data_IF_923406689930
#
_entry.id   IF_923406689930
#
_cell.length_a   1.000
_cell.length_b   1.000
_cell.length_c   1.000
_cell.angle_alpha   90.00
_cell.angle_beta   90.00
_cell.angle_gamma   90.00
#
_symmetry.space_group_name_H-M   'P 1'
#
loop_
_entity.id
_entity.type
_entity.pdbx_description
1 polymer ?
#
# COMPACT_ATOMS: atom_id res chain seq x y z
N UNK A 1 60.35 -53.35 -42.56
CA UNK A 1 60.18 -51.97 -42.33
C UNK A 1 59.30 -51.62 -41.42
N UNK A 2 59.49 -51.45 -40.19
CA UNK A 2 58.63 -50.39 -39.04
C UNK A 2 58.52 -49.22 -39.78
N UNK A 3 57.12 -48.48 -39.78
CA UNK A 3 56.70 -47.53 -39.75
C UNK A 3 56.41 -46.90 -38.25
N UNK A 4 57.27 -46.38 -37.36
CA UNK A 4 56.77 -45.53 -36.21
C UNK A 4 55.43 -44.07 -36.46
N UNK A 5 54.38 -44.79 -35.62
CA UNK A 5 53.39 -43.91 -35.61
C UNK A 5 53.75 -42.62 -34.48
N UNK A 6 54.28 -41.79 -34.71
CA UNK A 6 54.01 -40.50 -33.39
C UNK A 6 53.43 -40.02 -32.64
N UNK A 7 53.66 -40.37 -31.24
CA UNK A 7 52.93 -40.38 -30.36
C UNK A 7 53.15 -38.86 -29.61
N UNK A 8 52.10 -37.78 -30.07
CA UNK A 8 51.69 -36.48 -29.62
C UNK A 8 51.30 -36.87 -28.32
N UNK A 9 52.04 -35.96 -27.34
CA UNK A 9 52.22 -36.17 -25.90
C UNK A 9 50.94 -34.86 -25.86
N UNK A 10 49.51 -35.48 -25.11
CA UNK A 10 48.24 -34.35 -24.69
C UNK A 10 48.78 -33.82 -23.80
N UNK A 11 49.37 -32.94 -23.56
CA UNK A 11 49.56 -31.44 -22.08
C UNK A 11 48.91 -31.75 -21.50
N UNK A 12 48.30 -32.91 -20.26
CA UNK A 12 47.73 -32.56 -19.25
C UNK A 12 47.09 -30.60 -18.23
N UNK A 13 46.41 -29.99 -19.57
CA UNK A 13 46.42 -28.64 -18.89
C UNK A 13 44.68 -29.05 -18.24
N UNK A 14 44.41 -28.33 -17.40
CA UNK A 14 43.42 -27.72 -16.70
C UNK A 14 42.40 -27.05 -17.33
N UNK A 15 40.89 -27.68 -17.65
CA UNK A 15 39.89 -27.05 -18.96
C UNK A 15 40.06 -25.73 -18.87
N UNK A 16 39.63 -25.01 -19.81
CA UNK A 16 39.17 -23.55 -19.78
C UNK A 16 38.10 -23.11 -19.31
N UNK A 17 37.86 -22.51 -18.15
CA UNK A 17 36.51 -21.89 -18.31
C UNK A 17 35.88 -21.36 -18.93
N UNK A 18 34.63 -21.60 -19.33
CA UNK A 18 33.51 -20.77 -20.10
C UNK A 18 33.36 -19.33 -19.27
N UNK A 19 32.94 -18.49 -20.94
CA UNK A 19 32.70 -17.04 -20.31
C UNK A 19 32.08 -16.92 -19.56
N UNK A 20 30.73 -17.26 -19.12
CA UNK A 20 29.69 -17.45 -18.09
C UNK A 20 30.80 -17.86 -16.62
N UNK A 21 31.58 -18.91 -16.53
CA UNK A 21 32.35 -18.89 -15.22
C UNK A 21 33.44 -18.19 -14.80
N UNK A 22 34.05 -17.07 -15.56
CA UNK A 22 35.29 -16.52 -15.56
C UNK A 22 34.53 -15.20 -14.16
N UNK A 23 34.52 -14.88 -13.43
CA UNK A 23 34.68 -13.86 -12.81
C UNK A 23 35.58 -12.49 -13.03
N UNK A 24 34.72 -12.15 -13.92
CA UNK A 24 35.78 -10.87 -15.05
C UNK A 24 35.97 -9.01 -13.93
N UNK A 25 34.44 -8.98 -13.28
CA UNK A 25 34.44 -7.78 -12.71
C UNK A 25 34.59 -7.90 -11.24
N UNK A 26 35.62 -6.99 -10.68
CA UNK A 26 35.68 -6.62 -9.49
C UNK A 26 35.02 -5.14 -9.06
N UNK A 27 34.43 -5.77 -7.42
CA UNK A 27 33.60 -4.73 -6.94
C UNK A 27 34.31 -4.39 -5.49
N UNK A 28 35.01 -3.26 -5.11
CA UNK A 28 35.83 -3.18 -4.16
C UNK A 28 34.78 -2.72 -3.06
N UNK A 29 34.24 -3.03 -1.75
CA UNK A 29 34.10 -2.56 -0.61
C UNK A 29 34.99 -1.41 0.26
N UNK A 30 34.48 -0.92 1.14
CA UNK A 30 35.56 -0.45 2.21
C UNK A 30 34.34 -0.81 3.27
N UNK A 31 35.13 -1.28 4.76
CA UNK A 31 34.50 -1.98 5.43
C UNK A 31 34.89 -1.61 6.93
N UNK A 32 34.14 -1.12 8.05
CA UNK A 32 34.91 -0.94 8.99
C UNK A 32 35.35 -2.04 9.57
N UNK A 33 36.14 -2.04 10.51
CA UNK A 33 36.99 -2.72 11.44
C UNK A 33 35.91 -4.18 11.97
N UNK A 34 34.49 -3.69 12.58
CA UNK A 34 33.84 -3.94 13.29
C UNK A 34 32.75 -5.03 12.01
N UNK A 35 32.80 -4.93 11.02
CA UNK A 35 31.63 -5.62 10.08
C UNK A 35 32.92 -6.17 9.14
N UNK A 36 34.54 -5.86 9.10
CA UNK A 36 35.21 -6.61 8.14
C UNK A 36 35.47 -7.77 9.15
N UNK A 37 35.77 -7.86 10.49
CA UNK A 37 35.63 -8.99 11.16
C UNK A 37 34.72 -10.14 11.44
N UNK A 38 33.22 -9.45 11.31
CA UNK A 38 32.11 -10.19 11.07
C UNK A 38 31.66 -11.24 9.63
N UNK A 39 32.25 -10.38 8.65
CA UNK A 39 32.16 -11.18 7.66
C UNK A 39 33.16 -12.54 7.69
N UNK A 40 34.33 -11.60 7.99
CA UNK A 40 35.39 -12.84 8.19
C UNK A 40 34.76 -13.87 9.40
N UNK A 41 34.27 -14.27 10.20
CA UNK A 41 34.01 -15.23 11.11
C UNK A 41 32.40 -15.87 10.26
N UNK A 42 31.90 -14.88 10.01
CA UNK A 42 30.53 -15.68 9.02
C UNK A 42 30.81 -16.59 7.62
N UNK A 43 32.17 -16.04 7.33
CA UNK A 43 32.62 -16.62 6.15
C UNK A 43 33.53 -17.84 6.28
N UNK A 44 33.98 -17.82 7.75
CA UNK A 44 34.71 -19.11 8.37
C UNK A 44 33.89 -19.97 9.33
N UNK A 45 32.52 -19.93 9.57
CA UNK A 45 31.27 -20.58 10.05
C UNK A 45 31.14 -21.33 8.98
N UNK A 46 30.81 -20.81 7.87
CA UNK A 46 30.22 -21.39 6.40
C UNK A 46 31.16 -21.96 6.16
N UNK A 47 32.60 -22.39 6.13
CA UNK A 47 33.50 -23.20 5.61
C UNK A 47 33.51 -22.51 3.83
N UNK A 48 33.83 -21.44 3.78
CA UNK A 48 33.82 -20.63 2.71
C UNK A 48 34.69 -19.74 2.81
N UNK A 49 34.95 -19.23 1.49
CA UNK A 49 36.10 -17.51 1.39
C UNK A 49 35.00 -16.43 1.82
N UNK A 50 35.54 -15.49 2.15
CA UNK A 50 34.75 -14.12 2.26
C UNK A 50 34.17 -13.86 1.19
N UNK A 51 34.98 -13.83 0.03
CA UNK A 51 34.47 -13.85 -1.38
C UNK A 51 33.36 -14.27 -1.55
N UNK A 52 33.53 -15.56 -1.62
CA UNK A 52 32.28 -16.69 -2.13
C UNK A 52 31.22 -16.69 -0.73
N UNK A 53 31.26 -16.37 0.73
CA UNK A 53 30.04 -15.95 1.09
C UNK A 53 29.62 -14.80 0.73
N UNK A 54 30.06 -13.34 -0.04
CA UNK A 54 29.76 -12.11 -0.42
C UNK A 54 28.86 -12.53 -1.49
N UNK A 55 29.33 -13.35 -2.58
CA UNK A 55 28.91 -13.55 -3.75
C UNK A 55 27.62 -14.60 -2.96
N UNK A 56 27.12 -15.32 -2.31
CA UNK A 56 26.23 -16.27 -1.72
C UNK A 56 25.39 -15.44 -1.44
N UNK A 57 25.74 -14.33 -0.67
CA UNK A 57 24.65 -12.73 0.18
C UNK A 57 24.35 -12.13 -1.18
N UNK A 58 24.79 -12.15 -2.04
CA UNK A 58 24.82 -11.40 -3.03
C UNK A 58 23.35 -12.00 -3.85
N UNK A 59 23.67 -13.10 -4.65
CA UNK A 59 23.09 -14.03 -5.51
C UNK A 59 21.40 -14.05 -4.53
N UNK A 60 21.81 -14.41 -3.47
CA UNK A 60 20.08 -14.89 -2.44
C UNK A 60 19.68 -14.19 -1.48
N UNK A 61 20.50 -12.50 -1.38
CA UNK A 61 20.39 -11.60 -0.23
C UNK A 61 18.95 -10.89 -0.85
N UNK A 62 18.12 -10.71 -0.47
CA UNK A 62 16.87 -9.74 -0.71
C UNK A 62 17.02 -8.21 -0.20
N UNK A 63 17.58 -7.39 -1.11
CA UNK A 63 17.40 -5.78 -0.49
C UNK A 63 15.96 -5.47 0.30
N UNK A 64 15.55 -5.17 0.94
CA UNK A 64 14.42 -4.85 1.90
C UNK A 64 14.32 -3.50 0.89
N UNK A 65 13.54 -2.86 0.15
CA UNK A 65 13.58 -1.59 -0.43
C UNK A 65 12.79 -0.41 0.89
N UNK A 66 12.87 0.54 1.03
CA UNK A 66 12.52 1.74 2.04
C UNK A 66 11.15 2.04 1.44
N UNK A 67 10.61 1.63 2.43
CA UNK A 67 8.86 2.15 2.24
C UNK A 67 9.02 3.14 1.47
N UNK A 68 8.09 2.98 0.38
CA UNK A 68 7.92 4.59 -0.42
C UNK A 68 7.26 5.65 0.48
N UNK A 69 7.52 6.85 -0.24
CA UNK A 69 7.19 8.30 0.38
C UNK A 69 4.85 8.05 0.09
N UNK A 70 4.55 7.18 -0.57
CA UNK A 70 2.86 6.92 -0.32
C UNK A 70 2.74 6.01 0.55
N UNK A 71 3.99 4.51 0.57
CA UNK A 71 3.11 3.92 2.15
C UNK A 71 3.55 4.59 3.19
N UNK A 72 4.47 5.35 3.35
CA UNK A 72 4.86 6.32 5.11
C UNK A 72 3.63 6.98 5.06
N UNK A 73 3.18 7.54 4.18
CA UNK A 73 1.91 8.06 4.26
C UNK A 73 0.59 7.38 4.81
N UNK A 74 0.66 6.50 4.30
CA UNK A 74 -0.21 5.14 4.77
C UNK A 74 -0.38 4.92 5.93
N UNK A 75 1.26 4.70 6.45
CA UNK A 75 1.02 4.05 7.99
C UNK A 75 1.20 5.32 9.00
N UNK A 76 1.34 6.52 8.50
CA UNK A 76 1.08 7.60 9.15
C UNK A 76 -0.66 8.30 9.38
N UNK A 77 -1.01 8.03 8.53
CA UNK A 77 -2.70 8.06 8.39
C UNK A 77 -3.30 6.93 8.97
N UNK A 78 -2.85 5.63 9.57
CA UNK A 78 -3.05 4.63 9.92
C UNK A 78 -2.71 4.75 11.59
N UNK A 79 -1.46 5.23 11.66
CA UNK A 79 -1.21 5.68 12.91
C UNK A 79 -2.67 6.94 13.57
N UNK A 80 -2.98 8.05 12.72
CA UNK A 80 -3.78 8.90 13.51
C UNK A 80 -5.17 8.42 13.60
N UNK A 81 -5.50 7.68 12.69
CA UNK A 81 -6.95 6.38 12.82
C UNK A 81 -7.10 5.88 14.05
N UNK A 82 -5.76 5.46 14.03
CA UNK A 82 -5.42 4.39 15.60
C UNK A 82 -5.79 5.43 16.73
N UNK A 83 -5.51 6.50 16.77
CA UNK A 83 -5.52 7.70 18.42
C UNK A 83 -6.78 8.01 18.00
N UNK A 84 -7.47 8.27 16.78
CA UNK A 84 -9.04 8.70 17.03
C UNK A 84 -9.82 7.80 18.11
N UNK A 85 -9.78 6.61 17.14
CA UNK A 85 -10.54 5.47 17.90
C UNK A 85 -10.09 4.88 19.90
N UNK A 86 -8.84 5.45 19.27
CA UNK A 86 -8.17 5.01 20.92
C UNK A 86 -8.79 6.51 22.04
N UNK A 87 -8.90 7.29 21.57
CA UNK A 87 -9.50 8.26 21.85
C UNK A 87 -11.48 8.27 22.04
N UNK A 88 -11.83 7.80 20.99
CA UNK A 88 -13.41 7.34 20.95
C UNK A 88 -13.98 6.20 22.49
N UNK A 89 -12.75 5.17 22.01
CA UNK A 89 -12.73 3.91 23.27
C UNK A 89 -12.77 4.78 25.07
N UNK A 90 -11.95 5.64 24.94
CA UNK A 90 -11.42 6.26 26.47
C UNK A 90 -13.01 7.03 26.26
N UNK A 91 -13.11 7.88 25.32
CA UNK A 91 -14.30 8.41 25.99
C UNK A 91 -15.60 7.34 26.67
N UNK A 92 -16.12 6.39 25.40
CA UNK A 92 -16.93 5.51 25.74
C UNK A 92 -16.90 4.56 26.99
N UNK A 93 -15.39 4.52 27.55
CA UNK A 93 -14.94 4.02 28.55
C UNK A 93 -15.72 5.27 30.07
N UNK A 94 -15.85 6.54 29.74
CA UNK A 94 -15.87 7.63 30.66
C UNK A 94 -17.36 7.73 30.55
N UNK A 95 -17.89 7.93 29.69
CA UNK A 95 -19.62 8.43 29.73
C UNK A 95 -20.76 6.94 29.86
N UNK A 96 -19.57 6.11 29.27
CA UNK A 96 -21.22 4.96 29.21
C UNK A 96 -21.37 4.71 27.37
N UNK A 97 -21.27 3.05 26.97
CA UNK A 97 -21.61 2.70 25.84
C UNK A 97 -23.13 2.96 24.90
N UNK A 98 -23.97 3.61 26.05
CA UNK A 98 -25.00 3.96 25.54
C UNK A 98 -25.79 5.13 24.76
N UNK A 99 -25.09 5.94 24.97
CA UNK A 99 -25.00 7.63 24.18
C UNK A 99 -24.01 7.45 22.74
N UNK A 100 -22.80 7.03 22.97
CA UNK A 100 -22.31 6.80 21.30
C UNK A 100 -23.32 5.60 20.37
N UNK A 101 -24.09 5.17 20.93
CA UNK A 101 -23.94 3.71 20.24
C UNK A 101 -24.73 4.28 19.11
N UNK A 102 -25.69 4.94 18.85
CA UNK A 102 -26.49 5.15 17.77
C UNK A 102 -25.77 6.42 16.96
N UNK A 103 -24.74 7.28 17.44
CA UNK A 103 -23.40 7.85 16.72
C UNK A 103 -23.00 7.04 15.94
N UNK A 104 -22.57 6.11 16.47
CA UNK A 104 -21.89 4.85 16.00
C UNK A 104 -22.21 4.20 14.64
N UNK A 105 -23.72 3.80 15.17
CA UNK A 105 -24.14 3.18 13.93
C UNK A 105 -24.88 4.40 13.03
N UNK A 106 -24.60 5.41 12.82
CA UNK A 106 -24.92 6.51 12.07
C UNK A 106 -23.56 6.83 11.29
N UNK A 107 -22.51 7.14 12.38
CA UNK A 107 -21.61 6.91 11.72
C UNK A 107 -21.03 5.86 10.73
N UNK A 108 -20.86 4.44 10.73
CA UNK A 108 -20.81 3.50 10.13
C UNK A 108 -21.74 2.62 8.91
N UNK A 109 -23.45 3.67 8.93
CA UNK A 109 -24.33 3.24 8.09
C UNK A 109 -23.27 4.27 7.05
N UNK A 110 -23.35 5.54 7.29
CA UNK A 110 -22.58 7.04 6.66
C UNK A 110 -21.33 6.44 6.03
N UNK A 111 -20.47 5.69 6.36
CA UNK A 111 -19.45 5.17 6.20
C UNK A 111 -19.71 3.85 5.11
N UNK A 112 -20.95 3.25 5.24
CA UNK A 112 -21.19 1.95 4.58
C UNK A 112 -21.69 2.92 3.21
N UNK A 113 -22.62 4.25 3.41
CA UNK A 113 -22.98 4.87 2.35
C UNK A 113 -22.05 5.84 1.54
N UNK A 114 -20.97 6.13 1.96
CA UNK A 114 -19.57 6.59 1.36
C UNK A 114 -18.84 5.98 0.80
N UNK A 115 -19.22 4.54 0.55
CA UNK A 115 -18.46 3.65 0.11
C UNK A 115 -19.47 2.95 -1.26
N UNK A 116 -20.82 3.38 -1.12
CA UNK A 116 -21.59 2.91 -2.16
C UNK A 116 -21.47 3.25 -3.51
N UNK A 117 -20.74 4.72 -3.41
CA UNK A 117 -20.17 4.87 -4.96
C UNK A 117 -18.74 4.54 -5.27
N UNK A 118 -18.63 3.10 -4.71
CA UNK A 118 -17.54 2.80 -4.83
C UNK A 118 -16.72 1.71 -5.85
N UNK A 119 -15.82 1.62 -6.26
CA UNK A 119 -15.17 0.69 -7.03
C UNK A 119 -15.62 -1.27 -6.55
N UNK A 120 -15.67 -2.14 -7.11
CA UNK A 120 -16.04 -3.37 -6.59
C UNK A 120 -15.32 -3.66 -5.02
N UNK A 121 -16.24 -3.78 -4.22
CA UNK A 121 -15.96 -4.27 -2.44
C UNK A 121 -16.68 -5.37 -2.31
N UNK A 122 -15.50 -6.29 -1.04
CA UNK A 122 -16.18 -7.38 -0.17
C UNK A 122 -16.00 -6.91 0.81
N UNK A 123 -17.29 -7.46 1.82
CA UNK A 123 -17.18 -7.97 3.11
C UNK A 123 -17.16 -9.04 3.49
N UNK A 124 -15.94 -9.60 4.48
CA UNK A 124 -15.88 -10.70 4.70
C UNK A 124 -16.52 -11.13 6.10
N UNK A 125 -17.38 -11.79 6.51
CA UNK A 125 -17.75 -11.84 7.72
C UNK A 125 -17.55 -13.70 8.03
N UNK A 126 -17.32 -13.76 9.35
CA UNK A 126 -17.37 -15.47 10.05
C UNK A 126 -17.78 -15.29 10.78
N UNK A 127 -18.80 -17.18 11.17
CA UNK A 127 -19.64 -16.87 11.70
C UNK A 127 -19.50 -18.49 12.48
N UNK A 128 -20.25 -18.93 13.66
CA UNK A 128 -20.76 -20.18 14.10
C UNK A 128 -22.23 -21.20 13.79
N UNK A 129 -22.80 -20.52 12.77
CA UNK A 129 -24.09 -21.26 13.05
C UNK A 129 -24.79 -20.82 11.37
N UNK A 130 -24.66 -22.09 10.73
CA UNK A 130 -25.21 -22.14 9.30
C UNK A 130 -26.61 -21.44 9.10
N UNK A 131 -27.46 -22.06 9.99
CA UNK A 131 -28.88 -21.72 9.96
C UNK A 131 -29.02 -20.22 9.41
N UNK A 132 -28.26 -19.27 10.73
CA UNK A 132 -28.14 -18.02 10.62
C UNK A 132 -28.20 -17.30 9.06
N UNK A 133 -26.53 -17.76 8.40
CA UNK A 133 -26.16 -17.15 7.06
C UNK A 133 -27.22 -17.97 6.02
N UNK A 134 -27.45 -19.13 6.01
CA UNK A 134 -28.50 -19.08 5.25
C UNK A 134 -29.72 -18.93 5.20
N UNK A 135 -30.75 -18.43 6.46
CA UNK A 135 -32.12 -17.58 6.78
C UNK A 135 -31.39 -16.38 6.19
N UNK A 136 -30.54 -15.79 6.44
CA UNK A 136 -30.11 -14.14 5.90
C UNK A 136 -30.00 -14.43 4.44
N UNK A 137 -29.58 -15.11 4.13
CA UNK A 137 -29.31 -14.79 2.65
C UNK A 137 -30.27 -15.73 1.55
N UNK A 138 -30.93 -16.53 2.04
CA UNK A 138 -32.60 -16.94 1.24
C UNK A 138 -34.05 -16.19 1.71
N UNK A 139 -33.28 -14.91 2.68
CA UNK A 139 -34.54 -14.01 2.95
C UNK A 139 -35.53 -13.93 1.85
N UNK A 140 -36.90 -13.87 1.76
CA UNK A 140 -37.35 -13.98 0.24
C UNK A 140 -37.79 -12.36 0.34
N UNK A 141 -37.92 -11.33 1.50
CA UNK A 141 -38.31 -10.04 1.66
C UNK A 141 -36.61 -9.45 0.70
N UNK A 142 -35.76 -9.68 0.50
CA UNK A 142 -34.97 -9.23 -0.60
C UNK A 142 -34.67 -9.30 -1.75
N UNK A 143 -35.82 -10.07 -2.23
CA UNK A 143 -35.80 -10.56 -3.88
C UNK A 143 -34.88 -11.90 -4.56
N UNK A 144 -34.18 -12.84 -3.63
CA UNK A 144 -33.05 -13.44 -3.67
C UNK A 144 -33.23 -14.53 -4.64
N UNK A 145 -32.21 -14.06 -5.50
CA UNK A 145 -32.03 -15.42 -6.97
C UNK A 145 -30.66 -16.27 -6.50
N UNK A 146 -31.08 -17.26 -6.71
CA UNK A 146 -29.32 -18.30 -6.63
C UNK A 146 -28.80 -18.30 -7.86
N UNK A 147 -27.63 -17.96 -7.85
CA UNK A 147 -27.00 -17.68 -9.38
C UNK A 147 -26.18 -18.84 -9.56
N UNK A 148 -25.22 -19.20 -8.33
CA UNK A 148 -24.65 -21.06 -8.29
C UNK A 148 -24.02 -21.20 -6.99
N UNK A 149 -24.04 -22.75 -6.97
CA UNK A 149 -24.01 -22.99 -5.97
C UNK A 149 -22.92 -24.83 -6.18
N UNK A 150 -22.63 -25.21 -5.12
CA UNK A 150 -21.42 -26.74 -5.11
C UNK A 150 -21.72 -27.37 -4.29
N UNK A 151 -21.65 -28.69 -3.90
CA UNK A 151 -21.64 -29.43 -2.77
C UNK A 151 -23.01 -29.50 -1.92
N UNK A 152 -23.80 -28.76 -1.93
CA UNK A 152 -25.43 -28.85 -1.05
C UNK A 152 -26.24 -29.27 -1.52
N UNK A 153 -27.29 -29.88 -0.83
CA UNK A 153 -28.85 -30.09 -1.24
C UNK A 153 -29.91 -29.22 -1.23
N UNK A 154 -29.66 -28.54 -2.23
CA UNK A 154 -30.23 -26.79 -2.86
C UNK A 154 -32.07 -27.05 -2.56
N UNK A 155 -32.55 -28.23 -1.88
CA UNK A 155 -34.38 -28.25 -1.90
C UNK A 155 -34.83 -27.31 -0.85
N UNK A 156 -34.44 -26.72 0.01
CA UNK A 156 -34.81 -25.65 1.62
C UNK A 156 -33.88 -25.66 2.33
N UNK A 157 -34.31 -24.52 2.80
CA UNK A 157 -33.65 -23.79 3.96
C UNK A 157 -32.46 -24.91 5.12
N UNK A 158 -33.08 -25.97 5.24
CA UNK A 158 -32.91 -27.07 6.40
C UNK A 158 -32.07 -27.92 5.73
N UNK A 159 -32.32 -28.23 4.48
CA UNK A 159 -31.28 -29.29 3.58
C UNK A 159 -29.94 -28.60 3.48
N UNK A 160 -30.40 -27.23 3.07
CA UNK A 160 -28.86 -26.65 3.18
C UNK A 160 -27.99 -26.27 3.88
N UNK A 161 -28.67 -25.99 5.45
CA UNK A 161 -27.91 -25.95 6.83
C UNK A 161 -27.54 -27.44 7.27
N UNK A 162 -28.25 -28.61 6.88
CA UNK A 162 -27.99 -29.42 7.30
C UNK A 162 -26.53 -30.12 6.74
N UNK A 163 -26.82 -29.71 5.31
CA UNK A 163 -25.18 -30.23 4.49
C UNK A 163 -23.92 -29.51 4.70
N UNK A 164 -24.05 -28.23 5.10
CA UNK A 164 -22.83 -27.38 5.78
C UNK A 164 -22.73 -28.16 6.30
N UNK A 165 -23.59 -28.32 7.98
CA UNK A 165 -23.59 -28.75 9.40
C UNK A 165 -22.58 -30.23 9.40
N UNK A 166 -22.97 -30.71 8.73
CA UNK A 166 -22.48 -32.38 8.22
C UNK A 166 -20.87 -32.31 7.98
N UNK A 167 -20.42 -31.31 7.09
CA UNK A 167 -19.23 -31.29 6.24
C UNK A 167 -18.49 -30.68 7.53
N UNK A 168 -18.99 -29.65 8.50
CA UNK A 168 -18.47 -28.60 9.36
C UNK A 168 -17.70 -29.93 10.99
N UNK A 169 -18.55 -30.97 11.12
CA UNK A 169 -18.35 -31.81 11.83
C UNK A 169 -16.74 -32.86 11.48
N UNK A 170 -16.46 -32.93 10.17
CA UNK A 170 -15.10 -33.50 9.82
C UNK A 170 -14.22 -32.88 10.50
N UNK A 171 -13.52 -31.31 11.04
CA UNK A 171 -13.11 -30.90 12.13
C UNK A 171 -13.80 -29.81 12.87
N UNK A 172 -14.24 -30.78 14.45
CA UNK A 172 -15.21 -29.78 15.54
C UNK A 172 -14.05 -28.70 15.91
N UNK A 173 -12.53 -28.76 15.54
CA UNK A 173 -11.82 -27.94 16.34
C UNK A 173 -12.23 -26.17 15.90
N UNK A 174 -12.36 -25.91 14.99
CA UNK A 174 -12.56 -24.89 14.19
C UNK A 174 -14.21 -24.32 15.16
N UNK A 175 -13.90 -22.87 15.35
CA UNK A 175 -15.11 -22.71 16.47
C UNK A 175 -15.60 -21.75 15.36
N UNK A 176 -15.96 -21.70 14.36
CA UNK A 176 -16.08 -20.97 13.37
C UNK A 176 -16.20 -21.40 11.89
N UNK A 177 -16.53 -22.32 11.84
CA UNK A 177 -16.48 -22.74 9.98
C UNK A 177 -17.08 -22.11 9.10
N UNK A 178 -18.33 -21.37 9.76
CA UNK A 178 -19.01 -20.44 8.19
C UNK A 178 -18.47 -19.14 8.21
N UNK A 179 -17.95 -18.84 7.02
CA UNK A 179 -17.89 -18.49 5.79
C UNK A 179 -19.12 -17.60 5.02
N UNK A 180 -18.87 -16.40 5.16
CA UNK A 180 -19.54 -15.02 4.51
C UNK A 180 -19.29 -14.25 3.52
N UNK A 181 -19.49 -13.66 2.40
CA UNK A 181 -19.14 -12.83 1.65
C UNK A 181 -19.94 -12.38 1.13
N UNK A 182 -19.96 -10.85 0.89
CA UNK A 182 -21.06 -9.97 0.52
C UNK A 182 -20.26 -9.32 -0.18
N UNK A 183 -19.85 -9.33 -2.15
CA UNK A 183 -19.54 -8.99 -3.05
C UNK A 183 -20.55 -7.56 -3.48
N UNK A 184 -19.87 -6.54 -3.54
CA UNK A 184 -20.97 -5.40 -3.88
C UNK A 184 -20.16 -4.72 -4.80
N UNK A 185 -20.81 -4.23 -6.09
CA UNK A 185 -20.66 -3.38 -7.15
C UNK A 185 -21.01 -2.15 -7.36
N UNK A 186 -20.53 -1.13 -7.98
CA UNK A 186 -20.76 0.32 -8.24
C UNK A 186 -22.64 -0.01 -8.74
N UNK A 187 -22.88 0.77 -8.70
CA UNK A 187 -24.21 1.22 -9.35
C UNK A 187 -24.39 1.20 -10.85
N UNK A 188 -23.00 2.09 -11.40
CA UNK A 188 -22.96 2.29 -12.73
C UNK A 188 -22.97 0.92 -13.43
N UNK A 189 -22.29 0.11 -12.54
CA UNK A 189 -22.06 -1.07 -13.48
C UNK A 189 -23.16 -1.86 -13.40
N UNK A 190 -24.35 -1.77 -13.11
CA UNK A 190 -25.94 -2.61 -13.00
C UNK A 190 -26.15 -2.76 -14.31
N UNK A 191 -26.38 -2.12 -15.19
CA UNK A 191 -26.73 -2.24 -16.99
C UNK A 191 -25.65 -3.57 -17.30
N UNK A 192 -24.78 -3.99 -16.59
CA UNK A 192 -23.54 -5.00 -17.51
C UNK A 192 -24.11 -6.19 -16.14
N UNK A 193 -24.04 -5.86 -15.29
CA UNK A 193 -24.11 -7.13 -14.49
C UNK A 193 -25.60 -8.52 -14.52
N UNK A 194 -25.25 -9.17 -15.15
CA UNK A 194 -26.40 -10.09 -15.35
C UNK A 194 -25.76 -11.22 -14.41
N UNK A 195 -27.21 -12.06 -13.72
CA UNK A 195 -26.82 -13.00 -12.99
C UNK A 195 -25.34 -14.05 -13.58
N UNK A 196 -25.89 -14.43 -14.91
CA UNK A 196 -24.04 -14.89 -15.46
C UNK A 196 -22.58 -14.22 -14.82
N UNK A 197 -23.12 -13.01 -15.19
CA UNK A 197 -21.99 -12.44 -14.86
C UNK A 197 -21.48 -12.17 -13.64
N UNK A 198 -22.38 -12.00 -12.35
CA UNK A 198 -22.01 -11.99 -11.25
C UNK A 198 -21.29 -13.31 -10.68
N UNK A 199 -21.85 -14.22 -11.15
CA UNK A 199 -22.05 -15.77 -10.94
C UNK A 199 -20.28 -16.11 -11.41
N UNK A 200 -19.65 -15.64 -12.32
CA UNK A 200 -18.59 -15.94 -13.41
C UNK A 200 -17.40 -14.86 -12.60
N UNK A 201 -17.82 -13.68 -12.55
CA UNK A 201 -16.72 -12.91 -11.08
C UNK A 201 -16.82 -13.19 -9.90
N UNK A 202 -17.96 -14.00 -9.41
CA UNK A 202 -17.83 -14.50 -7.69
C UNK A 202 -17.04 -15.96 -7.52
N UNK A 203 -17.52 -16.60 -8.62
CA UNK A 203 -16.38 -17.90 -8.73
C UNK A 203 -15.30 -17.98 -9.10
N UNK A 204 -14.82 -16.73 -9.64
CA UNK A 204 -13.33 -16.57 -9.70
C UNK A 204 -12.49 -15.47 -8.64
N UNK A 205 -13.67 -15.00 -8.01
CA UNK A 205 -13.16 -14.51 -6.90
C UNK A 205 -12.65 -15.60 -6.00
N UNK A 206 -13.58 -16.23 -5.17
CA UNK A 206 -13.35 -17.38 -4.68
C UNK A 206 -11.84 -18.64 -4.86
N UNK A 207 -12.04 -18.26 -6.67
CA UNK A 207 -10.64 -19.67 -6.87
C UNK A 207 -9.34 -18.58 -6.43
N UNK A 208 -9.21 -16.97 -6.36
CA UNK A 208 -8.38 -15.93 -6.06
C UNK A 208 -8.00 -15.83 -4.80
N UNK A 209 -9.26 -16.06 -4.29
CA UNK A 209 -9.39 -16.11 -2.34
C UNK A 209 -9.02 -17.34 -1.88
N UNK A 210 -8.94 -18.59 -3.13
CA UNK A 210 -8.52 -19.82 -2.03
C UNK A 210 -9.36 -20.45 -1.58
N UNK A 211 -10.54 -20.45 -1.81
CA UNK A 211 -11.70 -20.74 -1.48
C UNK A 211 -12.13 -21.77 -2.54
N UNK A 212 -11.63 -22.73 -2.19
CA UNK A 212 -11.51 -24.30 -3.29
C UNK A 212 -12.01 -25.61 -2.65
N UNK A 213 -12.23 -26.46 -3.08
CA UNK A 213 -12.89 -27.68 -2.60
C UNK A 213 -13.90 -27.34 -1.19
N UNK A 214 -14.90 -26.96 -1.34
CA UNK A 214 -15.62 -26.98 -0.33
C UNK A 214 -16.80 -26.79 -0.61
N UNK A 215 -17.93 -26.95 -0.09
CA UNK A 215 -19.29 -26.53 0.20
C UNK A 215 -19.69 -24.86 -0.30
N UNK A 216 -20.66 -24.29 -0.56
CA UNK A 216 -20.88 -23.03 -1.24
C UNK A 216 -21.88 -23.06 -1.85
N UNK A 217 -23.16 -21.78 -1.95
CA UNK A 217 -23.72 -21.24 -2.47
C UNK A 217 -23.82 -19.73 -2.56
N UNK A 218 -23.71 -19.31 -3.90
CA UNK A 218 -24.14 -17.54 -4.34
C UNK A 218 -25.41 -17.40 -4.71
N UNK A 219 -25.91 -16.25 -3.92
CA UNK A 219 -27.33 -15.84 -4.16
C UNK A 219 -27.18 -14.22 -4.44
N UNK A 220 -27.75 -13.81 -5.38
CA UNK A 220 -28.35 -12.27 -5.70
C UNK A 220 -28.83 -11.95 -4.83
N UNK A 221 -29.15 -10.57 -4.43
CA UNK A 221 -29.98 -9.92 -3.73
C UNK A 221 -30.16 -8.09 -4.09
N UNK A 222 -31.88 -8.23 -4.19
CA UNK A 222 -32.00 -7.09 -5.01
C UNK A 222 -32.68 -6.03 -3.88
N UNK A 223 -31.98 -6.18 -2.36
CA UNK A 223 -32.67 -4.99 -1.24
C UNK A 223 -31.79 -3.75 -0.83
N UNK A 224 -31.04 -3.53 -1.69
CA UNK A 224 -30.36 -2.36 -1.56
C UNK A 224 -29.93 -2.01 -3.34
N UNK A 225 -29.94 -0.46 -3.52
CA UNK A 225 -29.51 0.47 -4.45
C UNK A 225 -28.46 -0.23 -5.46
N UNK A 226 -27.65 -0.83 -4.85
CA UNK A 226 -26.37 -1.32 -5.51
C UNK A 226 -26.35 -2.76 -5.70
N UNK A 227 -25.66 -3.11 -7.23
CA UNK A 227 -25.89 -4.96 -7.35
C UNK A 227 -24.58 -4.88 -6.00
N UNK A 228 -25.62 -6.05 -5.88
CA UNK A 228 -24.15 -7.01 -4.76
C UNK A 228 -24.49 -8.74 -4.62
N UNK A 229 -23.88 -9.73 -4.53
CA UNK A 229 -24.31 -11.12 -4.33
C UNK A 229 -23.57 -11.51 -3.10
N UNK A 230 -24.74 -12.69 -2.12
CA UNK A 230 -23.70 -12.81 -1.20
C UNK A 230 -23.54 -14.62 -1.51
N UNK A 231 -21.90 -15.26 -0.88
CA UNK A 231 -21.33 -16.10 -1.04
C UNK A 231 -21.31 -16.84 0.57
N UNK A 232 -21.93 -17.93 0.42
CA UNK A 232 -21.92 -18.78 1.74
C UNK A 232 -20.87 -19.67 1.33
N UNK A 233 -20.34 -20.28 2.81
CA UNK A 233 -18.87 -21.41 2.26
C UNK A 233 -18.68 -21.94 3.37
N UNK A 234 -18.19 -23.37 3.66
CA UNK A 234 -17.82 -23.79 4.66
C UNK A 234 -16.30 -23.27 4.66
N UNK A 235 -15.32 -23.03 5.63
CA UNK A 235 -13.99 -22.84 5.89
C UNK A 235 -13.77 -24.26 6.05
N UNK A 236 -14.24 -25.58 6.89
CA UNK A 236 -14.20 -26.63 6.24
C UNK A 236 -14.07 -27.01 4.96
N UNK A 237 -12.90 -27.54 4.20
CA UNK A 237 -12.81 -28.20 2.91
C UNK A 237 -13.40 -29.77 3.26
N UNK A 238 -13.63 -30.05 1.76
CA UNK A 238 -14.39 -31.69 1.73
C UNK A 238 -13.41 -32.56 2.07
N UNK A 239 -11.68 -32.33 2.32
CA UNK A 239 -10.84 -32.90 3.03
C UNK A 239 -10.83 -33.03 4.36
N UNK A 240 -11.72 -31.99 5.38
CA UNK A 240 -11.65 -32.28 6.97
C UNK A 240 -10.64 -30.97 6.91
N UNK A 241 -10.04 -30.35 6.05
CA UNK A 241 -8.50 -29.45 6.52
C UNK A 241 -9.72 -28.00 6.48
N UNK A 242 -8.90 -26.87 7.08
CA UNK A 242 -9.26 -25.63 7.47
C UNK A 242 -9.01 -24.83 6.04
N UNK A 243 -9.86 -24.18 5.98
CA UNK A 243 -9.23 -22.46 4.51
C UNK A 243 -8.74 -21.69 5.58
N UNK A 244 -7.40 -21.16 5.71
CA UNK A 244 -6.90 -20.11 6.16
C UNK A 244 -8.16 -19.00 5.83
N UNK A 245 -7.81 -18.21 6.80
CA UNK A 245 -8.88 -16.55 7.36
C UNK A 245 -7.48 -15.78 7.26
N UNK A 246 -5.83 -16.26 7.10
CA UNK A 246 -5.05 -15.63 7.29
C UNK A 246 -4.98 -14.09 6.07
N UNK A 247 -4.91 -12.59 6.10
CA UNK A 247 -4.70 -11.84 5.44
C UNK A 247 -6.00 -11.53 4.40
N UNK A 248 -7.36 -12.32 4.76
CA UNK A 248 -7.83 -12.32 3.88
C UNK A 248 -8.74 -11.24 3.39
N UNK A 249 -8.83 -10.17 4.48
CA UNK A 249 -9.76 -8.79 4.31
C UNK A 249 -8.45 -7.73 3.25
N UNK A 250 -6.73 -8.09 3.44
CA UNK A 250 -5.72 -7.57 2.23
C UNK A 250 -6.07 -8.43 1.00
N UNK A 251 -6.22 -9.38 0.95
CA UNK A 251 -5.93 -10.50 -0.60
C UNK A 251 -7.15 -10.02 -0.71
N UNK A 252 -8.34 -10.04 -0.61
CA UNK A 252 -9.49 -9.62 -0.64
C UNK A 252 -10.09 -8.58 -1.75
N UNK A 253 -9.34 -7.36 -0.62
CA UNK A 253 -9.14 -5.78 -1.20
C UNK A 253 -8.06 -6.01 -3.00
N UNK A 254 -7.39 -6.16 -2.62
CA UNK A 254 -6.13 -6.66 -3.82
C UNK A 254 -7.36 -7.21 -4.64
N UNK A 255 -7.34 -8.27 -4.51
CA UNK A 255 -8.47 -9.41 -5.92
C UNK A 255 -9.95 -8.14 -6.58
N UNK A 256 -10.30 -7.80 -4.97
CA UNK A 256 -11.47 -6.55 -5.81
C UNK A 256 -10.94 -5.68 -6.52
N UNK A 257 -9.65 -5.01 -6.49
CA UNK A 257 -8.90 -3.36 -7.71
C UNK A 257 -9.16 -4.24 -8.82
N UNK A 258 -8.02 -5.93 -8.70
CA UNK A 258 -7.35 -6.65 -9.80
C UNK A 258 -8.94 -6.84 -10.62
N UNK A 259 -10.26 -6.90 -10.07
CA UNK A 259 -10.95 -7.52 -10.68
C UNK A 259 -11.94 -6.24 -11.25
N UNK A 260 -12.02 -4.96 -10.61
CA UNK A 260 -12.37 -3.66 -11.05
C UNK A 260 -11.70 -3.34 -12.59
N UNK A 261 -10.24 -3.19 -12.40
CA UNK A 261 -9.54 -3.34 -13.64
C UNK A 261 -9.75 -4.38 -14.89
N UNK A 262 -9.50 -5.54 -14.74
CA UNK A 262 -9.82 -6.75 -15.47
C UNK A 262 -11.03 -6.61 -16.16
N UNK A 263 -12.42 -6.42 -15.44
CA UNK A 263 -13.82 -6.24 -16.16
C UNK A 263 -13.82 -5.02 -16.39
N UNK A 264 -13.26 -4.05 -16.59
CA UNK A 264 -13.51 -2.84 -16.98
C UNK A 264 -14.65 -2.31 -15.84
N UNK A 265 -14.96 -2.80 -14.42
CA UNK A 265 -15.64 -2.26 -14.03
C UNK A 265 -15.37 -0.78 -13.46
N UNK A 266 -16.46 0.06 -12.63
CA UNK A 266 -16.43 1.61 -12.43
C UNK A 266 -15.34 1.94 -11.35
N UNK A 267 -14.56 2.87 -11.68
CA UNK A 267 -12.91 3.05 -11.02
C UNK A 267 -14.06 4.74 -10.01
N UNK A 268 -14.05 4.50 -8.67
CA UNK A 268 -14.50 5.56 -8.28
C UNK A 268 -12.65 6.34 -8.16
N UNK A 269 -13.35 7.66 -9.00
CA UNK A 269 -12.79 8.86 -9.60
C UNK A 269 -12.38 9.70 -7.38
N UNK A 270 -11.18 9.54 -7.19
CA UNK A 270 -10.18 9.78 -5.99
C UNK A 270 -11.04 11.03 -5.43
N UNK A 271 -11.34 11.40 -3.81
CA UNK A 271 -11.41 12.27 -3.36
C UNK A 271 -12.33 13.49 -3.84
N UNK A 272 -12.93 13.54 -4.73
CA UNK A 272 -13.26 14.71 -5.59
C UNK A 272 -15.39 14.64 -5.43
N UNK A 273 -15.59 13.34 -5.43
CA UNK A 273 -16.75 12.94 -5.11
C UNK A 273 -17.34 12.58 -3.90
N UNK A 274 -17.21 13.89 -2.89
CA UNK A 274 -17.48 13.44 -1.58
C UNK A 274 -18.78 14.06 -1.54
N UNK A 275 -20.27 13.18 -1.10
CA UNK A 275 -20.98 14.11 -0.71
C UNK A 275 -21.07 14.98 0.15
N UNK A 276 -20.31 16.78 -0.13
CA UNK A 276 -20.42 17.54 0.54
C UNK A 276 -21.74 17.93 1.75
N UNK A 277 -22.68 18.01 0.99
CA UNK A 277 -23.97 18.22 1.73
C UNK A 277 -23.90 17.34 3.18
N UNK A 278 -23.44 16.55 3.17
CA UNK A 278 -23.82 15.44 4.61
C UNK A 278 -22.28 15.65 5.26
N UNK A 279 -21.33 16.81 5.32
CA UNK A 279 -20.21 16.81 5.70
C UNK A 279 -20.88 17.72 7.64
N UNK A 280 -20.35 17.01 8.08
CA UNK A 280 -20.27 17.89 9.96
C UNK A 280 -19.45 18.53 10.03
N UNK A 281 -19.40 19.33 11.05
CA UNK A 281 -17.69 20.55 11.27
C UNK A 281 -16.83 19.15 12.35
N UNK A 282 -15.54 19.41 12.34
CA UNK A 282 -15.25 20.59 11.35
C UNK A 282 -14.46 20.00 9.99
N UNK A 283 -15.26 19.07 9.61
CA UNK A 283 -14.57 18.20 8.13
C UNK A 283 -15.07 19.35 6.93
N UNK A 284 -16.56 19.87 7.11
CA UNK A 284 -17.30 20.23 6.65
C UNK A 284 -16.12 21.88 5.92
N UNK A 285 -16.15 22.44 7.29
CA UNK A 285 -15.04 23.73 7.19
C UNK A 285 -13.82 23.18 6.30
N UNK A 286 -13.09 22.28 6.71
CA UNK A 286 -11.98 21.25 6.22
C UNK A 286 -11.88 21.41 4.85
N UNK A 287 -13.00 20.76 4.59
CA UNK A 287 -13.10 20.52 3.15
C UNK A 287 -13.52 21.93 2.35
N UNK A 288 -14.32 22.72 2.44
CA UNK A 288 -14.07 24.51 1.93
C UNK A 288 -13.04 24.81 1.76
N UNK A 289 -12.25 24.47 3.05
CA UNK A 289 -10.79 25.76 3.33
C UNK A 289 -9.84 24.79 2.12
N UNK A 290 -10.15 23.27 1.57
CA UNK A 290 -9.48 23.06 0.71
C UNK A 290 -9.65 23.34 -0.34
N UNK A 291 -11.34 23.81 -1.01
CA UNK A 291 -11.80 24.11 -2.27
C UNK A 291 -10.89 25.71 -1.81
N UNK A 292 -10.98 26.85 -1.60
CA UNK A 292 -10.49 28.09 -1.29
C UNK A 292 -9.12 27.85 -1.88
N UNK A 293 -8.35 26.92 -0.32
CA UNK A 293 -6.71 26.77 -1.11
C UNK A 293 -6.42 26.33 -2.51
N UNK A 294 -7.69 25.35 -3.06
CA UNK A 294 -6.94 25.10 -4.50
C UNK A 294 -7.30 25.82 -5.43
N UNK A 295 -8.42 27.11 -5.29
CA UNK A 295 -8.40 28.17 -6.07
C UNK A 295 -7.16 28.96 -6.15
N UNK A 296 -7.45 29.34 -5.09
CA UNK A 296 -6.59 30.83 -4.72
C UNK A 296 -5.13 30.22 -4.85
N UNK A 297 -4.33 29.05 -4.46
CA UNK A 297 -2.77 29.00 -4.60
C UNK A 297 -2.69 28.19 -5.99
N UNK A 298 -3.42 28.10 -6.91
CA UNK A 298 -3.66 28.02 -8.32
C UNK A 298 -3.28 29.66 -9.18
N UNK A 299 -3.91 31.00 -8.70
CA UNK A 299 -4.33 32.18 -9.08
C UNK A 299 -3.41 32.99 -8.45
N UNK A 300 -2.74 32.92 -7.38
CA UNK A 300 -2.04 33.97 -6.78
C UNK A 300 0.01 33.65 -6.91
N UNK A 301 0.33 35.07 -6.76
CA UNK A 301 2.07 34.89 -7.36
C UNK A 301 2.63 35.31 -6.17
N UNK A 302 2.46 35.41 -4.92
CA UNK A 302 2.59 35.63 -4.04
C UNK A 302 1.96 35.88 -2.75
N UNK A 303 2.36 35.48 -0.89
CA UNK A 303 2.30 34.92 0.06
C UNK A 303 1.13 36.07 0.42
N UNK A 304 1.49 38.01 0.47
CA UNK A 304 0.50 38.77 0.79
C UNK A 304 -0.69 38.59 -0.17
N UNK A 305 -0.91 38.36 -1.37
CA UNK A 305 -2.04 38.56 -2.35
C UNK A 305 -3.13 37.34 -1.92
N UNK A 306 -2.19 36.48 -1.73
CA UNK A 306 -2.60 34.83 -1.23
C UNK A 306 -3.80 35.54 -0.12
N UNK A 307 -2.56 35.49 1.01
CA UNK A 307 -3.50 35.90 2.50
C UNK A 307 -4.62 36.92 2.27
N UNK A 308 -4.49 37.98 1.73
CA UNK A 308 -5.40 39.16 1.43
C UNK A 308 -6.75 38.44 0.57
N UNK A 309 -6.59 37.52 -0.21
CA UNK A 309 -7.61 36.65 -0.74
C UNK A 309 -8.39 35.68 0.02
N UNK A 310 -7.64 34.89 1.28
CA UNK A 310 -7.40 34.44 1.75
C UNK A 310 -9.25 34.47 2.95
N UNK A 311 -7.55 36.10 3.87
CA UNK A 311 -8.70 36.79 4.14
C UNK A 311 -10.38 37.26 3.92
N UNK A 312 -10.26 37.52 2.73
CA UNK A 312 -11.73 37.77 1.93
C UNK A 312 -12.65 36.77 2.20
N UNK A 313 -12.44 36.09 2.46
CA UNK A 313 -12.94 34.26 2.30
C UNK A 313 -13.03 33.74 3.26
N UNK A 314 -12.99 34.77 4.55
CA UNK A 314 -13.24 34.07 5.87
C UNK A 314 -11.94 33.06 6.68
N UNK A 315 -10.78 33.30 5.93
CA UNK A 315 -9.81 32.02 6.19
C UNK A 315 -8.64 33.45 6.43
N UNK A 316 -8.33 33.05 8.23
CA UNK A 316 -7.26 33.86 8.53
C UNK A 316 -6.02 32.87 8.42
N UNK A 317 -4.90 33.80 8.38
CA UNK A 317 -3.49 32.85 7.89
C UNK A 317 -2.44 32.90 9.64
N UNK A 318 -2.10 31.91 9.93
CA UNK A 318 -0.81 32.38 10.74
C UNK A 318 0.30 31.49 10.34
N UNK A 319 1.36 31.89 10.41
CA UNK A 319 2.70 31.42 10.21
C UNK A 319 3.59 30.87 11.76
N UNK A 320 3.68 29.48 11.35
CA UNK A 320 4.80 28.58 12.13
C UNK A 320 5.89 28.95 12.16
N UNK A 321 6.98 29.58 13.28
CA UNK A 321 7.94 29.59 13.09
C UNK A 321 9.02 28.28 13.73
N UNK A 322 10.22 28.36 12.87
CA UNK A 322 11.28 27.43 13.92
C UNK A 322 11.82 27.96 15.35
N UNK A 323 11.10 27.75 16.66
CA UNK A 323 12.22 28.24 17.79
C UNK A 323 12.37 30.09 18.07
N UNK A 324 13.04 30.74 17.80
CA UNK A 324 13.45 31.92 17.68
C UNK A 324 13.99 32.32 17.07
N UNK A 325 13.63 31.92 15.87
CA UNK A 325 14.37 32.50 14.21
C UNK A 325 13.37 32.88 13.35
N UNK A 326 13.13 34.07 12.46
CA UNK A 326 12.39 33.92 11.43
C UNK A 326 11.86 33.27 10.07
N UNK A 327 12.62 31.72 10.21
CA UNK A 327 12.35 30.83 9.44
C UNK A 327 10.76 29.89 9.43
N UNK A 328 9.76 30.06 8.87
CA UNK A 328 8.93 29.36 8.45
C UNK A 328 8.95 28.06 8.27
N UNK A 329 8.40 27.29 9.11
CA UNK A 329 8.47 25.84 9.30
C UNK A 329 7.25 25.59 8.37
N UNK A 330 5.97 26.72 8.63
CA UNK A 330 4.35 25.95 8.56
C UNK A 330 3.59 27.15 8.47
N UNK A 331 1.83 26.48 8.41
CA UNK A 331 0.93 27.68 8.15
C UNK A 331 0.09 27.11 8.50
N UNK A 332 -0.52 27.60 9.44
CA UNK A 332 -1.73 27.40 9.90
C UNK A 332 -3.10 28.34 8.85
N UNK A 333 -4.09 27.47 8.99
CA UNK A 333 -5.75 28.55 8.74
C UNK A 333 -6.49 28.29 9.46
N UNK A 334 -6.87 29.19 9.70
CA UNK A 334 -8.39 29.47 10.80
C UNK A 334 -9.81 29.74 10.02
N UNK A 335 -10.92 28.86 9.79
CA UNK A 335 -12.03 29.15 9.52
C UNK A 335 -12.95 28.64 9.88
N UNK A 336 -14.31 29.57 10.43
CA UNK A 336 -14.85 29.44 11.27
C UNK A 336 -14.85 29.00 12.80
N UNK A 337 -13.56 29.54 13.37
CA UNK A 337 -13.17 29.25 14.66
C UNK A 337 -12.83 28.01 14.71
N UNK A 338 -12.35 27.11 13.53
CA UNK A 338 -11.43 25.44 13.26
C UNK A 338 -10.02 26.59 12.90
N UNK A 339 -9.36 25.71 13.50
CA UNK A 339 -7.53 25.80 13.18
C UNK A 339 -7.05 24.49 12.26
N UNK A 340 -6.49 24.33 11.02
CA UNK A 340 -6.08 23.54 10.61
C UNK A 340 -4.71 23.69 9.64
N UNK A 341 -3.67 22.98 10.29
CA UNK A 341 -2.41 23.26 9.71
C UNK A 341 -2.87 22.77 8.28
N UNK A 342 -1.65 23.67 7.45
CA UNK A 342 -1.81 23.79 6.02
C UNK A 342 -1.35 22.02 5.53
N UNK A 343 -0.48 21.16 5.98
CA UNK A 343 -0.06 20.18 5.55
C UNK A 343 -1.42 18.82 5.82
N UNK A 344 -1.98 19.27 7.00
CA UNK A 344 -3.13 18.27 7.28
C UNK A 344 -4.40 18.39 6.93
N UNK A 345 -4.40 19.76 6.15
CA UNK A 345 -5.81 20.26 5.18
C UNK A 345 -5.49 19.32 3.53
N UNK A 346 -4.28 19.39 3.33
CA UNK A 346 -3.65 18.42 2.34
C UNK A 346 -1.95 18.84 2.10
N UNK A 347 -1.51 17.46 1.33
CA UNK A 347 0.30 17.84 1.62
C UNK A 347 0.66 18.82 0.78
N UNK A 348 0.04 19.46 -0.25
CA UNK A 348 -0.10 20.29 -1.20
C UNK A 348 -0.30 21.78 -0.57
N UNK A 349 -0.27 21.48 0.38
CA UNK A 349 -0.59 22.49 1.53
C UNK A 349 0.06 23.07 2.29
N UNK A 350 1.33 22.93 2.62
CA UNK A 350 2.14 22.92 3.44
C UNK A 350 3.20 24.65 3.09
N UNK A 351 3.51 25.01 3.95
CA UNK A 351 4.51 26.11 3.64
C UNK A 351 5.33 26.34 2.48
N UNK A 352 6.33 25.01 2.29
CA UNK A 352 7.29 25.43 1.27
C UNK A 352 6.62 25.15 0.03
N UNK A 353 5.64 24.02 -0.35
CA UNK A 353 4.35 23.87 -1.32
C UNK A 353 4.24 25.21 -2.30
N UNK A 354 3.53 25.47 -1.08
CA UNK A 354 2.60 26.96 -1.06
C UNK A 354 3.64 27.62 -2.04
N UNK A 355 4.54 27.79 -1.15
CA UNK A 355 5.44 29.12 -1.77
C UNK A 355 6.54 28.69 -2.74
N UNK A 356 6.12 27.40 -3.15
CA UNK A 356 6.81 26.84 -4.61
C UNK A 356 5.90 27.12 -5.68
N UNK A 357 4.29 26.57 -5.73
CA UNK A 357 3.44 27.29 -6.57
C UNK A 357 3.21 28.74 -6.52
N UNK A 358 3.45 29.35 -5.58
CA UNK A 358 3.73 31.11 -6.34
C UNK A 358 4.77 31.27 -7.12
N UNK A 359 5.80 31.03 -6.56
CA UNK A 359 7.00 31.14 -7.65
C UNK A 359 6.87 30.97 -8.79
N UNK A 360 6.39 29.63 -8.80
CA UNK A 360 6.14 29.40 -10.01
C UNK A 360 5.18 29.44 -11.31
N UNK A 361 3.91 29.97 -10.27
CA UNK A 361 2.79 31.19 -11.13
C UNK A 361 3.07 32.75 -11.56
N UNK A 362 4.45 33.21 -10.57
CA UNK A 362 5.25 34.36 -10.84
C UNK A 362 5.87 34.32 -12.28
N UNK A 363 6.57 32.94 -12.46
CA UNK A 363 7.78 32.57 -13.28
C UNK A 363 6.76 32.89 -14.49
N UNK A 364 5.99 31.95 -14.79
CA UNK A 364 4.82 31.58 -16.16
C UNK A 364 3.99 33.08 -16.12
N UNK A 365 3.84 34.09 -15.06
CA UNK A 365 2.96 35.33 -15.77
C UNK A 365 4.24 36.20 -16.52
N UNK A 366 5.25 36.26 -15.99
CA UNK A 366 6.47 37.05 -16.59
C UNK A 366 6.89 35.91 -17.74
N UNK A 367 7.12 35.26 -17.96
CA UNK A 367 6.98 34.19 -19.86
C UNK A 367 6.23 34.88 -20.27
N UNK A 368 4.81 35.06 -20.26
CA UNK A 368 3.70 35.15 -20.92
C UNK A 368 3.70 36.79 -21.57
N UNK A 369 4.20 37.58 -20.68
CA UNK A 369 4.86 39.46 -21.12
C UNK A 369 5.50 39.33 -22.01
N UNK A 370 6.39 38.34 -22.38
CA UNK A 370 7.90 38.71 -23.48
C UNK A 370 6.98 38.61 -25.22
N UNK A 371 7.16 39.38 -25.17
CA UNK A 371 6.65 39.60 -26.78
C UNK A 371 6.78 38.35 -27.77
N UNK A 372 5.85 37.82 -28.81
CA UNK A 372 6.48 36.67 -29.13
C UNK A 372 7.62 37.67 -30.60
N UNK A 373 8.69 37.43 -30.97
CA UNK A 373 9.38 37.87 -31.76
C UNK A 373 9.61 36.87 -32.91
N UNK A 374 8.88 37.61 -34.26
CA UNK A 374 8.15 36.74 -35.28
C UNK A 374 9.76 36.26 -35.94
N UNK A 375 9.42 34.90 -35.88
CA UNK A 375 10.75 34.07 -36.75
C UNK A 375 10.51 32.47 -37.65
N UNK A 376 9.52 33.21 -38.49
CA UNK A 376 9.31 32.58 -39.78
C UNK A 376 8.98 30.78 -39.72
N UNK A 377 8.09 30.77 -40.04
CA UNK A 377 7.23 29.43 -40.65
C UNK A 377 8.24 28.87 -41.44
N UNK A 378 7.82 27.37 -40.48
CA UNK A 378 8.04 25.98 -41.38
C UNK A 378 6.67 25.41 -40.80
N UNK A 379 5.80 24.36 -41.81
CA UNK A 379 4.56 24.06 -41.21
C UNK A 379 4.66 22.12 -40.86
N UNK A 380 4.39 22.15 -39.89
CA UNK A 380 3.88 20.09 -39.74
C UNK A 380 2.77 20.74 -38.64
N UNK A 381 1.61 20.17 -39.64
CA UNK A 381 0.44 19.34 -39.36
C UNK A 381 -0.25 19.36 -37.51
N UNK A 382 -1.11 19.94 -37.60
CA UNK A 382 -2.48 20.30 -36.17
C UNK A 382 -2.91 18.92 -36.35
N UNK A 383 -2.60 18.14 -35.43
CA UNK A 383 -3.51 17.24 -34.54
C UNK A 383 -4.40 17.87 -33.20
N UNK A 384 -5.49 17.97 -33.41
CA UNK A 384 -6.26 18.45 -32.43
C UNK A 384 -6.59 18.25 -31.34
N UNK A 385 -5.88 19.13 -30.11
CA UNK A 385 -6.96 19.22 -28.39
C UNK A 385 -7.31 17.99 -27.88
N UNK A 386 -6.05 17.81 -27.01
CA UNK A 386 -6.35 17.77 -25.55
C UNK A 386 -6.12 18.03 -24.44
N UNK A 387 -5.73 19.08 -23.69
CA UNK A 387 -5.67 19.68 -22.36
C UNK A 387 -5.46 18.72 -21.41
N UNK A 388 -4.29 18.67 -20.80
CA UNK A 388 -4.15 18.05 -19.62
C UNK A 388 -3.51 16.98 -19.33
N UNK A 389 -2.80 17.67 -18.14
CA UNK A 389 -1.60 16.94 -17.73
C UNK A 389 -0.23 17.46 -18.16
N UNK A 390 1.09 17.99 -17.56
CA UNK A 390 2.34 18.13 -17.71
C UNK A 390 2.48 18.75 -16.17
N UNK A 391 3.08 17.80 -15.03
CA UNK A 391 4.12 17.35 -14.48
C UNK A 391 4.91 16.48 -13.47
N UNK A 392 5.41 15.85 -15.05
CA UNK A 392 6.66 14.98 -14.43
C UNK A 392 7.60 15.09 -14.33
N UNK A 393 8.80 15.08 -13.34
CA UNK A 393 9.23 15.62 -12.21
C UNK A 393 10.64 15.73 -13.10
N UNK A 394 11.66 16.40 -12.49
CA UNK A 394 13.11 17.08 -13.32
C UNK A 394 14.19 16.36 -11.81
N UNK A 395 14.94 15.37 -12.28
CA UNK A 395 16.40 15.17 -11.41
C UNK A 395 17.38 16.41 -11.88
N UNK A 396 18.06 16.53 -10.57
CA UNK A 396 19.54 17.48 -10.76
C UNK A 396 19.73 18.00 -9.26
N UNK A 397 20.92 17.44 -9.26
CA UNK A 397 21.66 18.33 -8.45
C UNK A 397 22.64 17.45 -6.98
N UNK A 398 23.75 16.67 -7.24
CA UNK A 398 24.83 16.31 -6.25
C UNK A 398 26.10 16.33 -6.90
N UNK A 399 27.04 17.73 -6.59
CA UNK A 399 28.41 17.36 -6.16
C UNK A 399 28.76 18.25 -5.03
N UNK A 400 29.80 17.82 -4.31
CA UNK A 400 30.61 17.90 -3.27
C UNK A 400 31.06 17.06 -2.70
N UNK A 401 32.76 16.79 -2.41
CA UNK A 401 32.93 16.39 -1.88
C UNK A 401 34.18 16.88 -0.87
N UNK A 402 33.94 16.16 0.59
CA UNK A 402 35.38 17.08 1.75
C UNK A 402 35.86 15.80 2.52
N UNK A 403 36.90 15.56 3.06
CA UNK A 403 37.45 14.72 3.57
C UNK A 403 38.72 15.22 5.05
N UNK A 404 38.47 14.24 6.14
CA UNK A 404 39.28 14.77 6.77
C UNK A 404 39.64 13.57 7.82
N UNK A 405 40.96 12.83 8.13
CA UNK A 405 41.67 11.96 9.10
C UNK A 405 41.51 12.09 10.16
N UNK A 406 41.42 11.67 11.50
CA UNK A 406 41.76 12.00 12.81
C UNK A 406 42.95 10.46 13.26
N UNK A 407 44.17 10.93 14.00
CA UNK A 407 45.07 10.16 14.19
C UNK A 407 45.07 8.94 15.83
N UNK A 408 43.26 8.97 15.82
CA UNK A 408 42.89 8.07 17.17
C UNK A 408 42.80 6.47 16.79
N UNK A 409 42.88 6.05 15.35
CA UNK A 409 42.93 4.93 14.81
C UNK A 409 44.46 4.07 15.00
N UNK A 410 45.16 4.61 15.04
CA UNK A 410 46.63 4.18 15.26
C UNK A 410 47.34 3.89 16.53
N UNK A 411 46.83 3.93 17.65
CA UNK A 411 46.83 3.51 18.96
C UNK A 411 46.45 2.38 19.19
N UNK A 412 44.86 2.36 19.13
CA UNK A 412 43.73 1.05 19.00
C UNK A 412 44.42 0.07 18.38
N UNK A 413 45.06 0.30 17.20
CA UNK A 413 45.33 -1.08 16.19
C UNK A 413 46.68 -1.79 16.41
N UNK A 414 47.73 -0.78 17.36
CA UNK A 414 48.64 -1.65 17.73
C UNK A 414 48.73 -2.25 19.68
N UNK A 415 47.56 -1.86 20.11
CA UNK A 415 46.96 -2.95 21.43
C UNK A 415 46.50 -3.98 20.93
N UNK A 416 45.57 -3.87 19.81
CA UNK A 416 44.91 -5.33 19.25
C UNK A 416 45.94 -6.45 18.70
N UNK A 417 47.68 -5.34 17.91
CA UNK A 417 48.25 -6.52 17.59
C UNK A 417 48.80 -7.26 18.65
N UNK A 418 49.22 -6.61 19.65
CA UNK A 418 50.05 -7.39 20.66
C UNK A 418 49.11 -8.53 21.04
N UNK A 419 47.65 -8.16 21.62
CA UNK A 419 46.81 -9.56 22.18
C UNK A 419 46.78 -10.52 21.08
N UNK A 420 46.71 -10.32 19.86
CA UNK A 420 47.05 -11.46 18.45
C UNK A 420 48.27 -12.44 18.96
N UNK A 421 49.20 -11.17 18.96
CA UNK A 421 51.08 -11.82 19.11
C UNK A 421 51.02 -12.77 20.29
N UNK A 422 49.87 -12.48 21.87
CA UNK A 422 50.12 -13.30 23.14
C UNK A 422 49.38 -14.43 22.83
N UNK A 423 48.03 -14.49 21.94
CA UNK A 423 47.02 -15.70 21.85
C UNK A 423 48.46 -16.41 21.03
N UNK A 424 48.95 -16.14 20.14
CA UNK A 424 49.75 -17.07 19.02
C UNK A 424 50.85 -17.71 20.10
N UNK A 425 51.52 -17.13 20.73
CA UNK A 425 52.58 -17.41 21.58
C UNK A 425 51.90 -18.51 23.06
N UNK A 426 50.27 -18.36 23.26
CA UNK A 426 50.00 -19.81 24.03
C UNK A 426 49.22 -20.84 23.41
N UNK A 427 49.20 -20.63 21.85
CA UNK A 427 49.00 -21.79 20.96
C UNK A 427 50.68 -23.02 20.85
N UNK A 428 51.11 -21.85 20.99
CA UNK A 428 52.92 -22.73 20.40
C UNK A 428 53.23 -23.27 21.94
N UNK A 429 53.09 -23.10 22.88
CA UNK A 429 53.27 -23.75 24.66
C UNK A 429 52.57 -24.67 25.19
N UNK A 430 51.58 -25.76 24.29
CA UNK A 430 50.94 -26.87 24.70
C UNK A 430 51.14 -27.46 23.62
N UNK A 431 52.31 -28.21 23.58
CA UNK A 431 52.43 -28.93 22.41
C UNK A 431 53.78 -29.64 23.06
N UNK A 432 53.67 -30.40 24.30
CA UNK A 432 54.19 -31.58 25.23
C UNK A 432 53.42 -32.34 25.86
#
# INVERSE_FOLDING_TARGET
MEHKEDKKHNKGGRPKKGATEKLTYRVAVKLAAADYFRLMTRAYEAGVSSSEYMRECFRNGHVKGRLSKEHAAHVRNLCGMANNLNQLAHRANAGGFYEERDDCKVVVARIHELFQDRDMMAKIVHGSNFKGVVDYILDKNKGVQLVAHEGLFMENKDTITMSFNIQSQMNGKVAKPVGHIALSFSKEDEPRLTNHVMAHIALEYMEKMGLRNTQFFIARHFDKEHPHVHIAFNRIGNDGRTISDRNERLRSTRICKEFTLKYGLHMADGKDNIKRNRLKEPDRTKYKLYDILKTEVGRCDNWNVLVANLRRQGVEVRFKHKGQTDEVQGVVFTMNGYHFNGSKVDRRFSYSKIDAALQCNRDEARMSLMPKSYGIDIPNVISDTARGELFSGSLGLLNGNGSSCNATDTEANLEMAEILRRKKKRKKGLRL
#
